data_IF_400825329436
#
_entry.id   IF_400825329436
#
_cell.length_a   1.000
_cell.length_b   1.000
_cell.length_c   1.000
_cell.angle_alpha   90.00
_cell.angle_beta   90.00
_cell.angle_gamma   90.00
#
_symmetry.space_group_name_H-M   'P 1'
#
loop_
_entity.id
_entity.type
_entity.pdbx_description
1 polymer ?
#
# COMPACT_ATOMS: atom_id res chain seq x y z
N UNK A 1 -16.46 27.14 24.26
CA UNK A 1 -16.33 27.28 22.61
C UNK A 1 -17.10 25.75 22.34
N UNK A 2 -18.76 26.23 21.73
CA UNK A 2 -18.79 25.51 20.83
C UNK A 2 -18.65 23.83 20.27
N UNK A 3 -18.53 22.76 20.68
CA UNK A 3 -17.83 21.44 19.74
C UNK A 3 -17.95 21.83 18.19
N UNK A 4 -18.75 22.41 17.86
CA UNK A 4 -18.57 22.71 16.48
C UNK A 4 -17.79 23.60 16.07
N UNK A 5 -17.38 24.61 16.60
CA UNK A 5 -16.45 25.63 16.22
C UNK A 5 -15.41 24.76 16.59
N UNK A 6 -14.57 24.02 17.55
CA UNK A 6 -13.52 22.90 17.51
C UNK A 6 -12.98 22.36 16.39
N UNK A 7 -14.13 21.67 16.11
CA UNK A 7 -14.12 20.83 14.90
C UNK A 7 -13.71 21.62 13.32
N UNK A 8 -14.40 23.12 13.30
CA UNK A 8 -14.39 23.76 12.35
C UNK A 8 -12.55 24.13 12.21
N UNK A 9 -12.33 24.98 13.71
CA UNK A 9 -11.11 25.25 14.02
C UNK A 9 -9.57 24.15 13.62
N UNK A 10 -9.97 23.36 13.77
CA UNK A 10 -9.14 21.91 13.77
C UNK A 10 -8.77 21.61 12.11
N UNK A 11 -10.30 22.18 11.65
CA UNK A 11 -10.51 21.75 9.92
C UNK A 11 -9.40 22.39 9.03
N UNK A 12 -9.70 23.69 9.20
CA UNK A 12 -9.59 24.68 8.97
C UNK A 12 -7.72 24.48 8.83
N UNK A 13 -7.22 24.08 9.93
CA UNK A 13 -5.64 24.17 10.28
C UNK A 13 -5.22 23.00 9.59
N UNK A 14 -5.83 21.92 9.18
CA UNK A 14 -5.13 20.52 8.60
C UNK A 14 -5.54 21.18 6.84
N UNK A 15 -5.89 22.09 6.80
CA UNK A 15 -6.22 22.24 5.15
C UNK A 15 -5.76 23.46 5.26
N UNK A 16 -4.10 24.24 5.86
CA UNK A 16 -3.69 25.17 5.74
C UNK A 16 -2.25 24.21 5.69
N UNK A 17 -2.38 23.36 6.74
CA UNK A 17 -0.97 22.37 6.80
C UNK A 17 -1.28 21.74 5.28
N UNK A 18 -2.01 20.96 4.81
CA UNK A 18 -2.26 20.40 3.04
C UNK A 18 -1.41 21.34 2.23
N UNK A 19 -2.24 22.71 2.51
CA UNK A 19 -1.59 23.64 0.73
C UNK A 19 -0.35 24.36 1.01
N UNK A 20 0.57 23.88 2.41
CA UNK A 20 1.65 24.13 2.36
C UNK A 20 2.75 23.28 1.68
N UNK A 21 2.36 21.93 1.72
CA UNK A 21 2.83 20.93 1.07
C UNK A 21 2.76 21.06 -0.50
N UNK A 22 3.93 20.51 -0.88
CA UNK A 22 4.21 20.68 -2.71
C UNK A 22 2.57 19.48 -2.96
N UNK A 23 2.21 19.98 -3.97
CA UNK A 23 0.98 19.37 -4.71
C UNK A 23 1.50 17.35 -4.93
N UNK A 24 2.90 17.74 -5.18
CA UNK A 24 4.03 16.72 -5.69
C UNK A 24 3.94 15.41 -4.91
N UNK A 25 3.16 15.39 -3.71
CA UNK A 25 3.48 14.45 -2.82
C UNK A 25 2.19 14.10 -2.58
N UNK A 26 1.03 14.48 -2.86
CA UNK A 26 -0.32 13.76 -3.25
C UNK A 26 -0.40 13.03 -4.20
N UNK A 27 0.63 12.91 -5.40
CA UNK A 27 0.25 12.47 -6.52
C UNK A 27 0.99 10.64 -6.54
N UNK A 28 2.02 10.32 -6.22
CA UNK A 28 2.05 9.21 -5.17
C UNK A 28 0.62 8.54 -5.39
N UNK A 29 -0.15 8.10 -5.71
CA UNK A 29 -0.85 7.55 -6.39
C UNK A 29 -1.19 6.52 -4.65
N UNK A 30 -1.45 6.47 -3.16
CA UNK A 30 -1.60 5.53 -2.67
C UNK A 30 -2.90 5.48 -2.39
N UNK A 31 -4.04 4.51 -2.79
CA UNK A 31 -4.91 3.79 -2.71
C UNK A 31 -5.34 3.48 -1.47
N UNK A 32 -5.52 4.63 -0.87
CA UNK A 32 -6.46 4.04 0.76
C UNK A 32 -7.15 3.15 0.77
N UNK A 33 -6.88 1.75 0.89
CA UNK A 33 -7.94 0.41 0.45
C UNK A 33 -8.64 0.48 2.11
N UNK A 34 -9.73 0.94 2.52
CA UNK A 34 -10.61 0.77 3.23
C UNK A 34 -11.00 -0.85 3.50
N UNK A 35 -10.42 -1.15 4.64
CA UNK A 35 -10.47 -2.36 5.06
C UNK A 35 -11.53 -3.00 6.05
N UNK A 36 -12.53 -1.47 6.39
CA UNK A 36 -14.05 -1.84 7.53
C UNK A 36 -14.44 -2.32 6.49
N UNK A 37 -15.19 -2.04 5.51
CA UNK A 37 -15.60 -2.20 4.28
C UNK A 37 -15.18 -3.57 3.61
N UNK A 38 -16.01 -4.83 4.15
CA UNK A 38 -16.45 -5.74 3.13
C UNK A 38 -16.80 -5.41 1.81
N UNK A 39 -15.92 -4.79 0.71
CA UNK A 39 -16.27 -4.68 -0.57
C UNK A 39 -16.24 -5.99 -1.53
N UNK A 40 -17.02 -6.58 -1.88
CA UNK A 40 -17.94 -7.65 -2.33
C UNK A 40 -16.57 -8.41 -3.46
N UNK A 41 -16.25 -7.13 -4.53
CA UNK A 41 -15.40 -7.23 -5.63
C UNK A 41 -13.91 -7.20 -5.03
N UNK A 42 -13.66 -6.78 -4.39
CA UNK A 42 -12.31 -6.84 -4.04
C UNK A 42 -12.14 -8.42 -3.05
N UNK A 43 -13.12 -8.94 -2.36
CA UNK A 43 -13.26 -10.59 -1.86
C UNK A 43 -12.74 -11.28 -2.69
N UNK A 44 -14.08 -10.98 -4.35
CA UNK A 44 -14.01 -12.15 -5.58
C UNK A 44 -12.91 -12.17 -6.29
N UNK A 45 -11.94 -10.89 -5.81
CA UNK A 45 -10.96 -10.67 -6.63
C UNK A 45 -9.33 -11.17 -6.12
N UNK A 46 -9.65 -10.92 -4.81
CA UNK A 46 -8.92 -11.83 -3.41
C UNK A 46 -8.74 -13.37 -3.94
N UNK A 47 -10.69 -13.80 -3.83
CA UNK A 47 -10.35 -15.31 -3.80
C UNK A 47 -9.77 -15.71 -5.36
N UNK A 48 -10.19 -15.18 -6.88
CA UNK A 48 -9.44 -15.52 -7.91
C UNK A 48 -8.06 -15.24 -7.74
N UNK A 49 -7.14 -14.08 -6.89
CA UNK A 49 -5.87 -14.07 -6.93
C UNK A 49 -5.31 -15.90 -6.22
N UNK A 50 -6.07 -15.87 -5.50
CA UNK A 50 -5.86 -17.20 -3.96
C UNK A 50 -5.33 -18.05 -5.51
N UNK A 51 -6.58 -18.45 -6.06
CA UNK A 51 -7.23 -20.18 -6.60
C UNK A 51 -6.50 -19.76 -8.33
N UNK A 52 -5.53 -18.96 -8.35
CA UNK A 52 -4.28 -18.71 -9.65
C UNK A 52 -2.92 -19.08 -8.80
N UNK A 53 -2.92 -18.43 -7.88
CA UNK A 53 -1.70 -18.69 -7.30
C UNK A 53 -1.21 -19.67 -6.96
N UNK A 54 -2.67 -20.68 -6.29
CA UNK A 54 -2.47 -21.88 -5.77
C UNK A 54 -2.35 -23.02 -7.13
N UNK A 55 -2.36 -22.45 -7.91
CA UNK A 55 -1.83 -23.51 -9.01
C UNK A 55 -0.42 -23.52 -9.93
N UNK A 56 0.66 -22.25 -8.94
CA UNK A 56 1.52 -22.20 -9.54
C UNK A 56 2.40 -23.39 -9.00
N UNK A 57 3.54 -23.65 -9.83
CA UNK A 57 4.47 -25.10 -9.55
C UNK A 57 5.14 -25.18 -7.85
N UNK A 58 5.77 -23.99 -7.97
CA UNK A 58 6.00 -23.51 -6.43
C UNK A 58 4.97 -22.98 -5.29
N UNK A 59 3.73 -23.21 -5.29
CA UNK A 59 2.96 -22.48 -4.14
C UNK A 59 2.84 -23.43 -3.13
N UNK A 60 3.57 -23.01 -1.91
CA UNK A 60 3.11 -23.33 -0.97
C UNK A 60 4.43 -24.26 -0.46
N UNK A 61 5.69 -24.23 -1.10
CA UNK A 61 6.69 -24.69 -1.06
C UNK A 61 7.56 -24.31 -0.15
N UNK A 62 8.45 -24.90 0.99
CA UNK A 62 9.16 -24.18 1.80
C UNK A 62 10.30 -23.05 1.26
N UNK A 63 10.24 -22.16 1.13
CA UNK A 63 11.62 -21.55 0.89
C UNK A 63 12.56 -21.32 1.83
N UNK A 64 13.72 -21.53 1.68
CA UNK A 64 14.95 -21.42 3.21
C UNK A 64 14.93 -20.34 2.91
N UNK A 65 14.74 -19.39 4.49
CA UNK A 65 14.97 -18.39 4.79
C UNK A 65 16.11 -17.34 3.98
N UNK A 66 17.63 -18.25 3.82
CA UNK A 66 18.57 -17.64 3.22
C UNK A 66 18.28 -17.09 1.71
N UNK A 67 17.44 -17.37 1.07
CA UNK A 67 17.03 -17.13 -0.42
C UNK A 67 15.76 -15.62 -0.60
N UNK A 68 15.82 -15.01 0.95
CA UNK A 68 14.99 -13.86 0.66
C UNK A 68 15.63 -12.72 0.92
N UNK A 69 16.85 -12.87 1.33
CA UNK A 69 18.07 -12.03 1.66
C UNK A 69 18.68 -11.98 0.11
N UNK A 70 19.16 -13.03 -0.14
CA UNK A 70 19.74 -13.11 -1.97
C UNK A 70 18.88 -12.59 -2.39
N UNK A 71 17.63 -12.52 -2.86
CA UNK A 71 16.63 -11.67 -3.69
C UNK A 71 16.55 -10.69 -3.84
N UNK A 72 16.25 -9.75 -2.25
CA UNK A 72 16.03 -8.63 -1.96
C UNK A 72 17.42 -8.30 -2.47
N UNK A 73 18.47 -8.61 -2.26
CA UNK A 73 20.12 -8.08 -2.51
C UNK A 73 20.23 -7.91 -4.76
N UNK A 74 19.71 -9.00 -5.20
CA UNK A 74 19.64 -9.64 -6.46
C UNK A 74 18.75 -8.69 -7.02
N UNK A 75 17.29 -8.31 -6.71
CA UNK A 75 16.23 -6.72 -7.14
C UNK A 75 17.33 -5.67 -6.66
N UNK A 76 18.03 -5.43 -5.44
CA UNK A 76 18.36 -4.39 -5.32
C UNK A 76 19.65 -3.85 -6.74
N UNK A 77 20.55 -5.03 -7.04
CA UNK A 77 21.64 -4.76 -7.29
C UNK A 77 20.46 -4.93 -9.21
N UNK A 78 19.88 -5.24 -9.51
CA UNK A 78 19.21 -5.10 -11.08
C UNK A 78 18.27 -3.34 -10.62
N UNK A 79 17.87 -2.94 -10.00
CA UNK A 79 17.74 -1.59 -9.56
C UNK A 79 18.61 -0.31 -9.93
N UNK A 80 19.73 -0.70 -8.91
CA UNK A 80 20.47 -0.14 -9.12
C UNK A 80 21.34 -0.12 -10.39
N UNK A 81 20.96 -0.77 -11.57
CA UNK A 81 21.71 -0.94 -12.57
C UNK A 81 22.71 -1.44 -13.16
N UNK A 82 23.84 -1.89 -12.06
CA UNK A 82 25.16 -2.54 -11.77
C UNK A 82 24.78 -3.72 -12.83
N UNK A 83 25.53 -3.83 -14.16
CA UNK A 83 26.31 -4.72 -15.22
C UNK A 83 26.96 -5.92 -14.43
#
# INVERSE_FOLDING_TARGET
KSRQKVIEEYYMKICELLKKKPIVLHLMGYIAIDNSQCDPSLNDLKTKILKLASQQPHWGEEQPARWLPLEQAIMTMKASGVK
#
